data_IF_984391947897
#
_entry.id   IF_984391947897
#
_cell.length_a   1.000
_cell.length_b   1.000
_cell.length_c   1.000
_cell.angle_alpha   90.00
_cell.angle_beta   90.00
_cell.angle_gamma   90.00
#
_symmetry.space_group_name_H-M   'P 1'
#
loop_
_entity.id
_entity.type
_entity.pdbx_description
1 polymer ?
#
# COMPACT_ATOMS: atom_id res chain seq x y z
N UNK A 1 -3.73 31.61 -4.01
CA UNK A 1 -3.03 31.25 -2.58
C UNK A 1 -3.73 30.73 -1.90
N UNK A 2 -3.30 29.74 -1.56
CA UNK A 2 -4.05 28.90 -0.42
C UNK A 2 -3.39 28.71 0.96
N UNK A 3 -2.22 29.21 0.77
CA UNK A 3 -1.87 29.48 2.47
C UNK A 3 -0.84 30.64 2.38
N UNK A 4 -0.29 31.72 3.02
CA UNK A 4 0.37 32.79 3.48
C UNK A 4 1.57 32.29 3.41
N UNK A 5 2.66 32.97 2.68
CA UNK A 5 3.85 32.68 2.99
C UNK A 5 4.15 30.99 2.64
N UNK A 6 3.74 30.46 2.01
CA UNK A 6 3.80 29.04 1.79
C UNK A 6 5.30 28.74 0.53
N UNK A 7 5.54 30.66 -0.26
CA UNK A 7 6.35 30.55 -1.23
C UNK A 7 7.50 31.61 -0.96
N UNK A 8 7.81 31.22 -0.01
CA UNK A 8 9.01 32.59 0.87
C UNK A 8 10.23 32.17 -0.46
N UNK A 9 11.32 33.45 -0.25
CA UNK A 9 12.39 33.08 -0.63
C UNK A 9 13.61 32.08 -0.25
N UNK A 10 13.31 32.56 1.32
CA UNK A 10 13.97 31.25 2.08
C UNK A 10 13.54 30.67 2.73
N UNK A 11 12.58 29.53 1.92
CA UNK A 11 11.88 28.10 1.95
C UNK A 11 13.35 27.11 1.64
N UNK A 12 13.24 26.63 2.19
CA UNK A 12 14.09 25.32 2.39
C UNK A 12 13.45 23.99 1.51
N UNK A 13 14.32 23.66 0.26
CA UNK A 13 14.06 22.65 -0.18
C UNK A 13 14.75 21.24 -0.01
N UNK A 14 14.41 20.21 0.62
CA UNK A 14 15.55 19.19 0.86
C UNK A 14 15.29 17.75 0.56
N UNK A 15 16.54 17.60 -0.76
CA UNK A 15 16.68 16.26 -1.07
C UNK A 15 15.29 15.79 -2.26
N UNK A 16 15.66 14.66 -2.68
CA UNK A 16 14.70 13.76 -3.56
C UNK A 16 13.88 12.78 -2.50
N UNK A 17 12.29 13.36 -2.53
CA UNK A 17 11.50 12.16 -1.62
C UNK A 17 11.16 11.54 -2.90
N UNK A 18 11.51 9.72 -3.36
CA UNK A 18 11.26 9.25 -4.33
C UNK A 18 10.49 8.03 -3.82
N UNK A 19 10.01 7.07 -2.51
CA UNK A 19 9.26 6.67 -1.95
C UNK A 19 8.30 6.61 -1.47
N UNK A 20 7.01 7.60 -2.35
CA UNK A 20 5.59 7.61 -2.15
C UNK A 20 4.98 6.71 -1.56
N UNK A 21 5.29 5.71 -2.39
CA UNK A 21 4.55 4.46 -2.43
C UNK A 21 5.17 3.04 -3.14
N UNK A 22 4.86 2.18 -3.40
CA UNK A 22 5.33 1.05 -3.89
C UNK A 22 5.35 1.08 -5.64
N UNK A 23 6.43 0.78 -6.13
CA UNK A 23 6.82 1.30 -7.72
C UNK A 23 6.33 0.19 -8.45
N UNK A 24 5.94 -1.09 -7.92
CA UNK A 24 5.15 -2.30 -8.27
C UNK A 24 3.80 -2.57 -7.94
N UNK A 25 2.73 -3.39 -8.88
CA UNK A 25 1.59 -3.84 -8.19
C UNK A 25 2.21 -4.99 -7.84
N UNK A 26 1.94 -5.87 -7.40
CA UNK A 26 2.45 -7.22 -7.52
C UNK A 26 0.28 -8.13 -7.69
N UNK A 27 -0.29 -8.58 -8.72
CA UNK A 27 -1.16 -8.50 -8.91
C UNK A 27 -1.95 -9.81 -7.72
N UNK A 28 -3.13 -9.45 -7.58
CA UNK A 28 -3.72 -10.41 -6.83
C UNK A 28 -5.64 -10.53 -7.20
N UNK A 29 -6.42 -11.02 -7.21
CA UNK A 29 -7.49 -11.52 -7.66
C UNK A 29 -8.60 -11.17 -6.11
N UNK A 30 -10.02 -11.64 -6.22
CA UNK A 30 -11.02 -11.14 -5.07
C UNK A 30 -10.63 -12.05 -3.87
N UNK A 31 -10.14 -13.20 -4.20
CA UNK A 31 -9.65 -14.01 -3.09
C UNK A 31 -8.34 -13.77 -2.52
N UNK A 32 -7.66 -12.74 -2.74
CA UNK A 32 -6.26 -12.11 -2.15
C UNK A 32 -5.27 -12.99 -2.52
N UNK A 33 -5.25 -13.65 -3.43
CA UNK A 33 -4.37 -14.31 -3.63
C UNK A 33 -3.81 -14.01 -4.99
N UNK A 34 -2.02 -14.34 -5.44
CA UNK A 34 -1.82 -13.67 -6.62
C UNK A 34 -2.33 -14.45 -7.45
N UNK A 35 -2.24 -13.61 -9.16
CA UNK A 35 -3.04 -14.06 -9.75
C UNK A 35 -2.15 -15.68 -10.81
N UNK A 36 -1.17 -15.98 -10.18
CA UNK A 36 -0.28 -17.39 -11.03
C UNK A 36 0.15 -17.81 -9.89
N UNK A 37 0.24 -17.74 -8.65
CA UNK A 37 0.83 -18.44 -7.73
C UNK A 37 -0.09 -18.67 -6.10
N UNK A 38 -0.48 -19.81 -6.61
CA UNK A 38 -1.67 -19.88 -5.25
C UNK A 38 -0.95 -20.07 -4.18
N UNK A 39 -1.61 -19.93 -2.66
CA UNK A 39 -1.32 -20.04 -1.42
C UNK A 39 -0.29 -18.31 -1.09
N UNK A 40 0.17 -17.47 -2.05
CA UNK A 40 0.59 -15.85 -2.13
C UNK A 40 -0.42 -15.23 -2.19
N UNK A 41 -0.08 -14.54 -0.80
CA UNK A 41 -1.26 -12.92 -0.50
C UNK A 41 -0.35 -11.79 -0.68
N UNK A 42 -0.24 -11.24 -2.13
CA UNK A 42 0.08 -9.82 -2.02
C UNK A 42 -0.54 -8.71 -0.60
N UNK A 43 0.13 -8.09 -0.42
CA UNK A 43 -0.91 -7.75 1.01
C UNK A 43 -0.06 -6.01 1.46
N UNK A 44 -0.48 -5.09 1.82
CA UNK A 44 0.11 -3.47 2.40
C UNK A 44 0.57 -2.71 1.25
N UNK A 45 1.34 -1.55 1.61
CA UNK A 45 2.18 -0.77 0.78
C UNK A 45 3.30 -1.43 -0.65
N UNK A 46 3.99 -2.75 -0.15
CA UNK A 46 4.53 -3.14 -0.81
C UNK A 46 3.63 -3.89 -1.92
N UNK A 47 2.58 -4.40 -1.63
CA UNK A 47 1.91 -4.81 -3.17
C UNK A 47 1.32 -4.08 -3.76
N UNK A 48 1.00 -2.75 -3.74
CA UNK A 48 0.23 -1.65 -4.19
C UNK A 48 -1.47 -1.52 -3.66
N UNK A 49 -1.31 -2.25 -2.45
CA UNK A 49 -2.75 -2.24 -2.02
C UNK A 49 -3.47 -1.67 -0.84
N UNK A 50 -1.99 -0.54 -0.07
CA UNK A 50 -2.28 0.53 0.55
C UNK A 50 -1.01 1.54 0.48
N UNK A 51 -1.51 2.81 1.02
CA UNK A 51 -0.57 3.74 0.71
C UNK A 51 -0.18 4.57 2.27
N UNK A 52 -0.41 3.68 3.16
CA UNK A 52 -0.12 4.39 4.53
C UNK A 52 -0.76 3.48 5.70
N UNK A 53 -0.30 3.71 6.97
CA UNK A 53 -0.39 2.76 7.97
C UNK A 53 -1.71 2.27 8.53
N UNK A 54 -2.76 3.38 8.46
CA UNK A 54 -4.38 2.85 7.83
C UNK A 54 -4.48 1.82 7.46
N UNK A 55 -4.67 2.27 6.06
CA UNK A 55 -5.00 1.27 4.97
C UNK A 55 -4.05 -0.08 4.93
N UNK A 56 -2.92 0.22 5.50
CA UNK A 56 -1.90 -1.25 5.47
C UNK A 56 -2.71 -2.17 6.46
N UNK A 57 -2.97 -1.22 7.89
CA UNK A 57 -3.44 -2.30 8.35
C UNK A 57 -5.10 -3.22 7.99
N UNK A 58 -5.89 -2.44 7.57
CA UNK A 58 -6.64 -2.60 6.70
C UNK A 58 -6.59 -3.95 5.69
N UNK A 59 -5.88 -3.94 5.03
CA UNK A 59 -5.64 -4.58 3.80
C UNK A 59 -5.00 -5.87 4.41
N UNK A 60 -4.09 -5.74 5.76
CA UNK A 60 -3.76 -7.00 6.32
C UNK A 60 -4.75 -7.80 6.91
N UNK A 61 -5.86 -7.02 7.71
CA UNK A 61 -6.89 -7.71 8.42
C UNK A 61 -7.50 -8.71 7.35
N UNK A 62 -7.91 -8.08 5.88
CA UNK A 62 -8.66 -8.44 5.48
C UNK A 62 -7.86 -9.78 4.73
N UNK A 63 -6.70 -9.59 4.36
CA UNK A 63 -6.00 -10.66 3.81
C UNK A 63 -5.46 -12.02 5.01
N UNK A 64 -5.59 -12.01 5.92
CA UNK A 64 -5.58 -12.44 7.13
C UNK A 64 -6.94 -13.51 7.13
N UNK A 65 -8.40 -12.73 7.41
CA UNK A 65 -9.52 -13.33 7.18
C UNK A 65 -9.67 -14.29 5.97
N UNK A 66 -8.86 -13.68 4.77
CA UNK A 66 -9.08 -14.50 3.38
C UNK A 66 -8.09 -15.60 3.43
N UNK A 67 -6.96 -15.74 4.01
CA UNK A 67 -6.33 -16.45 4.34
C UNK A 67 -6.90 -17.46 5.46
N UNK A 68 -7.37 -17.32 6.74
CA UNK A 68 -8.28 -18.07 7.32
C UNK A 68 -9.27 -19.06 7.15
N UNK A 69 -10.21 -18.13 6.03
CA UNK A 69 -11.12 -18.67 5.54
C UNK A 69 -11.08 -20.15 4.47
N UNK A 70 -9.74 -19.89 3.96
CA UNK A 70 -9.10 -20.61 2.44
C UNK A 70 -8.33 -22.38 3.46
N UNK A 71 -8.69 -21.88 4.63
CA UNK A 71 -7.29 -22.65 5.48
C UNK A 71 -8.54 -23.94 6.22
N UNK A 72 -9.78 -23.49 6.12
CA UNK A 72 -10.82 -24.29 6.97
C UNK A 72 -11.99 -24.67 6.46
N UNK A 73 -11.65 -24.53 4.68
CA UNK A 73 -12.43 -24.89 3.76
C UNK A 73 -11.83 -26.50 3.33
#
# INVERSE_FOLDING_TARGET
KKIRSFDMHDAVLTGVETRTSSPVKITRGDDFQSLNVKGLYPAGEGASYAGGILSAGVDGIEVAEAVAKHMTR
#
